data_IF_844897405209
#
_entry.id   IF_844897405209
#
_cell.length_a   1.000
_cell.length_b   1.000
_cell.length_c   1.000
_cell.angle_alpha   90.00
_cell.angle_beta   90.00
_cell.angle_gamma   90.00
#
_symmetry.space_group_name_H-M   'P 1'
#
loop_
_entity.id
_entity.type
_entity.pdbx_description
1 polymer ?
#
# COMPACT_ATOMS: atom_id res chain seq x y z
N UNK A 1 62.72 -39.65 10.58
CA UNK A 1 62.50 -39.79 8.59
C UNK A 1 61.21 -39.51 8.40
N UNK A 2 60.40 -37.90 7.40
CA UNK A 2 59.10 -38.43 7.43
C UNK A 2 59.00 -39.08 6.09
N UNK A 3 57.56 -39.89 5.41
CA UNK A 3 57.48 -40.41 4.77
C UNK A 3 57.30 -39.23 3.51
N UNK A 4 58.03 -38.75 2.76
CA UNK A 4 57.65 -38.01 1.52
C UNK A 4 56.62 -38.97 0.31
N UNK A 5 57.36 -39.84 0.46
CA UNK A 5 55.73 -40.65 -0.66
C UNK A 5 54.74 -40.60 -0.13
N UNK A 6 54.61 -40.06 1.46
CA UNK A 6 53.30 -40.51 1.86
C UNK A 6 52.18 -39.13 2.00
N UNK A 7 53.26 -37.88 2.02
CA UNK A 7 52.95 -36.59 2.03
C UNK A 7 52.35 -36.20 0.93
N UNK A 8 53.32 -36.96 -0.35
CA UNK A 8 52.86 -36.56 -2.07
C UNK A 8 51.22 -36.88 -1.91
N UNK A 9 51.05 -38.58 -2.05
CA UNK A 9 49.85 -38.79 -2.17
C UNK A 9 48.31 -37.87 -1.46
N UNK A 10 49.07 -37.70 0.05
CA UNK A 10 48.14 -36.54 0.64
C UNK A 10 47.48 -35.46 0.27
N UNK A 11 48.63 -34.68 -0.38
CA UNK A 11 48.73 -33.55 -1.15
C UNK A 11 47.95 -33.59 -2.26
N UNK A 12 48.03 -34.94 -3.02
CA UNK A 12 47.33 -34.96 -4.16
C UNK A 12 45.72 -35.41 -4.42
N UNK A 13 45.71 -35.65 -3.33
CA UNK A 13 44.00 -36.37 -3.11
C UNK A 13 43.64 -35.13 -2.27
N UNK A 14 44.65 -34.04 -1.75
CA UNK A 14 43.55 -33.10 -1.07
C UNK A 14 43.18 -31.78 -2.57
N UNK A 15 44.21 -31.86 -3.41
CA UNK A 15 44.19 -31.42 -4.67
C UNK A 15 42.59 -31.81 -5.64
N UNK A 16 42.58 -33.01 -5.42
CA UNK A 16 41.59 -33.90 -5.80
C UNK A 16 40.15 -33.37 -5.47
N UNK A 17 40.45 -33.55 -4.29
CA UNK A 17 38.93 -33.00 -3.39
C UNK A 17 38.60 -31.35 -3.48
N UNK A 18 39.14 -30.83 -3.57
CA UNK A 18 39.53 -29.40 -4.24
C UNK A 18 38.95 -29.36 -5.44
N UNK A 19 39.25 -30.07 -6.28
CA UNK A 19 38.56 -29.95 -7.72
C UNK A 19 36.91 -30.33 -7.82
N UNK A 20 37.05 -31.86 -7.25
CA UNK A 20 35.37 -31.80 -7.06
C UNK A 20 34.45 -31.39 -6.56
N UNK A 21 35.05 -30.16 -5.30
CA UNK A 21 34.09 -29.84 -4.31
C UNK A 21 33.71 -28.14 -5.01
N UNK A 22 34.68 -27.66 -6.12
CA UNK A 22 34.05 -26.24 -6.85
C UNK A 22 33.64 -26.82 -8.33
N UNK A 23 33.26 -27.88 -8.49
CA UNK A 23 32.11 -28.08 -9.65
C UNK A 23 30.78 -27.79 -9.04
N UNK A 24 30.61 -28.20 -7.90
CA UNK A 24 28.99 -27.56 -7.51
C UNK A 24 28.79 -26.02 -7.08
N UNK A 25 29.81 -25.52 -6.82
CA UNK A 25 29.78 -24.15 -6.14
C UNK A 25 29.61 -23.00 -7.21
N UNK A 26 29.69 -23.52 -8.53
CA UNK A 26 29.75 -22.02 -9.53
C UNK A 26 28.54 -21.69 -9.38
N UNK A 27 27.03 -22.70 -9.37
CA UNK A 27 26.33 -21.88 -9.99
C UNK A 27 25.56 -20.63 -8.54
N UNK A 28 26.08 -20.77 -7.71
CA UNK A 28 24.85 -19.88 -6.65
C UNK A 28 26.22 -18.35 -7.05
N UNK A 29 27.23 -18.07 -6.77
CA UNK A 29 28.07 -17.33 -7.26
C UNK A 29 27.36 -15.99 -8.20
N UNK A 30 27.03 -17.03 -9.83
CA UNK A 30 26.73 -16.19 -10.49
C UNK A 30 24.93 -15.59 -10.47
N UNK A 31 24.76 -15.91 -9.77
CA UNK A 31 23.52 -15.74 -9.27
C UNK A 31 23.81 -14.21 -8.07
N UNK A 32 24.44 -14.27 -7.30
CA UNK A 32 24.87 -12.44 -6.46
C UNK A 32 25.12 -11.53 -7.21
N UNK A 33 25.77 -12.06 -8.45
CA UNK A 33 26.40 -11.00 -9.52
C UNK A 33 25.15 -10.16 -10.29
N UNK A 34 24.12 -10.84 -10.63
CA UNK A 34 23.13 -10.91 -11.79
C UNK A 34 22.23 -9.22 -10.53
N UNK A 35 22.16 -9.53 -9.64
CA UNK A 35 20.77 -8.92 -8.62
C UNK A 35 21.66 -7.43 -8.32
N UNK A 36 23.08 -7.22 -8.60
CA UNK A 36 23.94 -6.32 -7.99
C UNK A 36 23.69 -4.58 -9.28
N UNK A 37 23.56 -5.51 -10.77
CA UNK A 37 23.76 -5.19 -11.66
C UNK A 37 22.48 -4.45 -12.36
N UNK A 38 21.18 -4.34 -11.41
CA UNK A 38 20.13 -3.91 -11.78
C UNK A 38 19.75 -2.71 -11.22
N UNK A 39 20.42 -2.79 -9.18
CA UNK A 39 20.36 -1.68 -8.50
C UNK A 39 20.77 -0.44 -9.07
N UNK A 40 22.23 -0.98 -9.65
CA UNK A 40 22.90 0.74 -10.38
C UNK A 40 22.24 1.18 -11.87
N UNK A 41 22.23 0.48 -12.61
CA UNK A 41 20.68 0.68 -13.90
C UNK A 41 19.55 1.46 -13.16
N UNK A 42 18.75 1.05 -12.46
CA UNK A 42 17.88 1.49 -12.02
C UNK A 42 18.10 2.85 -11.76
N UNK A 43 19.04 3.29 -10.52
CA UNK A 43 19.51 4.19 -10.05
C UNK A 43 19.74 5.74 -10.99
N UNK A 44 20.47 4.93 -11.99
CA UNK A 44 20.60 6.43 -13.33
C UNK A 44 19.27 6.74 -13.91
N UNK A 45 19.12 5.81 -14.34
CA UNK A 45 17.06 6.21 -14.90
C UNK A 45 16.88 7.18 -14.10
N UNK A 46 16.23 6.67 -12.96
CA UNK A 46 15.78 7.86 -11.95
C UNK A 46 15.82 8.85 -11.98
N UNK A 47 17.86 8.91 -11.81
CA UNK A 47 17.99 10.52 -11.74
C UNK A 47 18.01 11.13 -12.72
N UNK A 48 18.21 10.86 -14.12
CA UNK A 48 17.76 11.32 -15.46
C UNK A 48 16.33 11.44 -15.63
N UNK A 49 15.24 11.07 -15.18
CA UNK A 49 14.30 11.23 -15.03
C UNK A 49 13.83 12.71 -14.05
N UNK A 50 14.11 12.14 -12.84
CA UNK A 50 14.01 13.36 -11.72
C UNK A 50 14.37 14.74 -12.35
N UNK A 51 15.96 14.62 -12.96
CA UNK A 51 16.10 16.20 -13.73
C UNK A 51 15.55 16.55 -14.22
N UNK A 52 14.80 15.66 -15.60
CA UNK A 52 13.85 16.33 -16.98
C UNK A 52 12.62 17.02 -16.12
N UNK A 53 12.32 15.83 -14.92
CA UNK A 53 10.83 16.06 -14.43
C UNK A 53 11.11 18.01 -13.62
N UNK A 54 12.11 18.24 -12.87
CA UNK A 54 12.24 19.71 -12.69
C UNK A 54 12.73 20.20 -13.86
N UNK A 55 12.94 19.81 -15.15
CA UNK A 55 13.63 20.96 -15.82
C UNK A 55 12.05 21.45 -16.63
N UNK A 56 10.96 19.79 -16.71
CA UNK A 56 9.84 20.37 -17.29
C UNK A 56 8.77 21.28 -15.90
N UNK A 57 9.24 21.06 -15.06
CA UNK A 57 8.42 21.86 -14.49
C UNK A 57 8.88 23.46 -13.85
N UNK A 58 9.86 23.32 -14.17
CA UNK A 58 10.77 25.05 -14.37
C UNK A 58 10.48 25.46 -15.61
N UNK A 59 10.36 24.84 -17.41
CA UNK A 59 9.65 25.50 -17.82
C UNK A 59 8.22 25.82 -18.10
N UNK A 60 7.49 24.87 -17.30
CA UNK A 60 5.90 25.29 -16.82
C UNK A 60 6.08 26.45 -16.22
N UNK A 61 6.64 26.65 -14.82
CA UNK A 61 6.51 27.88 -14.71
C UNK A 61 6.68 29.65 -15.09
N UNK A 62 7.81 28.89 -15.97
CA UNK A 62 8.21 30.45 -16.60
C UNK A 62 7.80 29.97 -17.85
N UNK A 63 6.28 29.42 -17.81
CA UNK A 63 5.79 29.66 -19.48
C UNK A 63 5.23 30.71 -19.25
N UNK A 64 5.70 31.65 -20.57
CA UNK A 64 4.68 33.09 -20.96
C UNK A 64 3.54 32.36 -20.71
N UNK A 65 2.55 33.19 -19.75
CA UNK A 65 0.97 33.28 -19.83
C UNK A 65 0.58 33.89 -21.46
N UNK A 66 -0.18 32.83 -22.19
CA UNK A 66 -0.48 33.18 -23.23
C UNK A 66 -1.75 34.03 -22.98
N UNK A 67 -1.38 35.53 -23.96
CA UNK A 67 -2.54 36.32 -23.95
C UNK A 67 -3.42 36.07 -24.86
N UNK A 68 -4.49 35.49 -24.13
CA UNK A 68 -5.72 35.06 -24.47
C UNK A 68 -6.65 35.37 -23.97
N UNK A 69 -7.77 36.69 -24.34
CA UNK A 69 -8.84 36.77 -23.60
C UNK A 69 -9.91 35.63 -22.87
N UNK A 70 -10.08 36.02 -21.96
CA UNK A 70 -10.72 35.16 -21.13
C UNK A 70 -11.25 34.78 -21.50
N UNK A 71 -12.31 33.54 -21.37
CA UNK A 71 -13.43 32.99 -22.50
C UNK A 71 -14.28 33.57 -21.48
N UNK A 72 -15.57 33.79 -22.42
CA UNK A 72 -16.83 34.93 -21.70
C UNK A 72 -17.35 33.73 -20.37
N UNK A 73 -17.43 32.41 -20.87
CA UNK A 73 -18.18 31.44 -19.74
C UNK A 73 -16.97 31.50 -18.49
N UNK A 74 -15.62 31.67 -18.31
CA UNK A 74 -14.85 31.10 -17.66
C UNK A 74 -14.81 32.73 -16.59
N UNK A 75 -14.95 33.96 -17.12
CA UNK A 75 -15.16 35.18 -16.48
C UNK A 75 -17.08 35.16 -16.11
N UNK A 76 -17.50 34.59 -16.20
CA UNK A 76 -18.77 34.61 -15.64
C UNK A 76 -18.80 33.61 -14.45
N UNK A 77 -18.07 32.52 -15.03
CA UNK A 77 -18.37 31.38 -13.46
C UNK A 77 -17.32 32.15 -12.59
N UNK A 78 -16.23 33.04 -12.41
CA UNK A 78 -15.37 34.18 -11.60
C UNK A 78 -16.79 34.84 -10.96
N UNK A 79 -17.34 35.44 -11.81
CA UNK A 79 -18.42 36.45 -11.26
C UNK A 79 -19.70 36.16 -10.99
N UNK A 80 -19.71 35.38 -10.97
CA UNK A 80 -21.32 34.56 -11.16
C UNK A 80 -22.30 34.51 -9.56
N UNK A 81 -20.99 35.08 -8.75
CA UNK A 81 -21.35 35.08 -7.23
C UNK A 81 -21.73 33.85 -6.59
N UNK A 82 -22.11 33.60 -5.30
CA UNK A 82 -23.03 32.39 -4.37
C UNK A 82 -24.52 32.54 -4.02
N UNK A 83 -25.04 32.79 -4.59
CA UNK A 83 -26.64 33.00 -3.89
C UNK A 83 -26.73 32.11 -2.86
N UNK A 84 -27.06 32.35 -1.89
CA UNK A 84 -27.43 31.10 -0.07
C UNK A 84 -28.79 30.55 -0.49
N UNK A 85 -28.57 29.36 -0.66
CA UNK A 85 -29.51 28.09 -0.54
C UNK A 85 -30.31 28.60 0.78
N UNK A 86 -31.18 29.08 0.68
CA UNK A 86 -32.04 29.20 2.22
C UNK A 86 -32.42 27.56 2.68
N UNK A 87 -31.60 27.06 3.49
CA UNK A 87 -32.15 25.36 3.94
C UNK A 87 -33.68 25.44 4.58
N UNK A 88 -34.31 24.68 3.50
CA UNK A 88 -35.91 24.23 3.87
C UNK A 88 -35.50 23.36 5.39
N UNK A 89 -35.70 23.24 6.00
CA UNK A 89 -35.61 22.71 6.81
C UNK A 89 -36.87 21.87 7.24
N UNK A 90 -36.06 20.39 6.47
CA UNK A 90 -37.89 19.36 6.30
C UNK A 90 -37.69 19.00 7.54
N UNK A 91 -38.60 18.71 8.49
CA UNK A 91 -38.99 18.32 9.96
C UNK A 91 -38.56 16.58 9.95
N UNK A 92 -38.06 16.62 10.86
CA UNK A 92 -37.59 14.83 11.46
C UNK A 92 -38.46 14.42 11.66
N UNK A 93 -38.88 12.99 11.28
CA UNK A 93 -39.49 12.40 12.12
C UNK A 93 -39.15 11.70 13.34
N UNK A 94 -40.30 12.47 14.28
CA UNK A 94 -40.38 12.10 15.82
C UNK A 94 -39.28 10.16 16.13
N UNK A 95 -38.48 10.75 16.86
CA UNK A 95 -37.87 9.28 17.21
C UNK A 95 -38.05 8.98 18.59
N UNK A 96 -39.23 8.01 18.65
CA UNK A 96 -39.48 7.05 19.87
C UNK A 96 -38.33 6.99 20.74
N UNK A 97 -37.79 7.53 21.64
CA UNK A 97 -37.17 7.33 22.49
C UNK A 97 -37.62 5.92 23.49
N UNK A 98 -36.08 5.19 23.23
CA UNK A 98 -35.89 4.15 24.33
C UNK A 98 -35.20 5.01 24.73
N UNK A 99 -34.75 5.14 26.69
CA UNK A 99 -34.06 5.17 27.43
C UNK A 99 -32.45 4.55 27.47
N UNK A 100 -31.38 5.06 26.75
CA UNK A 100 -29.90 4.86 27.84
C UNK A 100 -29.10 5.44 27.97
N UNK A 101 -29.27 6.59 28.48
CA UNK A 101 -27.87 7.86 28.56
C UNK A 101 -26.66 6.67 29.63
N UNK A 102 -25.60 6.47 28.73
CA UNK A 102 -23.82 7.18 29.35
C UNK A 102 -23.66 6.50 28.14
N UNK A 103 -22.39 8.31 28.38
CA UNK A 103 -21.32 8.06 27.08
C UNK A 103 -21.33 8.47 26.27
N UNK A 104 -21.76 10.16 25.67
CA UNK A 104 -21.17 11.30 24.75
C UNK A 104 -19.84 11.12 25.16
N UNK A 105 -18.41 10.95 23.82
CA UNK A 105 -17.40 11.60 23.36
C UNK A 105 -17.64 11.58 21.71
N UNK A 106 -17.66 12.79 21.15
CA UNK A 106 -17.85 12.83 19.86
C UNK A 106 -17.26 12.45 19.06
N UNK A 107 -18.31 11.78 17.78
CA UNK A 107 -17.05 11.45 16.68
C UNK A 107 -18.68 11.87 15.51
N UNK A 108 -17.97 13.07 14.99
CA UNK A 108 -18.84 12.96 13.74
C UNK A 108 -18.96 12.00 12.70
N UNK A 109 -20.35 11.97 12.44
CA UNK A 109 -20.34 10.60 11.87
C UNK A 109 -19.87 11.18 10.25
N UNK A 110 -18.79 10.40 10.11
CA UNK A 110 -17.91 10.55 8.53
C UNK A 110 -18.93 9.14 7.61
N UNK A 111 -19.44 9.85 6.95
CA UNK A 111 -19.76 8.71 6.49
C UNK A 111 -19.28 7.42 5.55
N UNK A 112 -18.67 6.59 6.32
CA UNK A 112 -17.62 5.62 5.94
C UNK A 112 -18.10 4.96 4.71
N UNK A 113 -17.88 4.96 3.28
CA UNK A 113 -18.29 4.51 2.36
C UNK A 113 -18.11 3.04 2.18
N UNK A 114 -19.06 2.41 2.66
CA UNK A 114 -19.37 0.72 2.60
C UNK A 114 -19.50 0.40 1.01
N UNK A 115 -18.27 -0.54 0.76
CA UNK A 115 -18.22 -0.79 -0.49
C UNK A 115 -18.01 -2.23 -0.48
N UNK A 116 -18.97 -2.98 -1.60
CA UNK A 116 -18.59 -4.64 -1.77
C UNK A 116 -17.23 -5.44 -2.63
N UNK A 117 -16.77 -5.82 -2.21
CA UNK A 117 -15.46 -6.44 -2.29
C UNK A 117 -14.75 -7.87 -2.50
N UNK A 118 -14.30 -8.57 -3.44
CA UNK A 118 -14.00 -9.86 -3.11
C UNK A 118 -12.65 -9.75 -3.20
N UNK A 119 -12.07 -10.58 -2.15
CA UNK A 119 -10.92 -10.87 -1.37
C UNK A 119 -10.52 -11.81 -2.39
N UNK A 120 -9.09 -11.39 -2.56
CA UNK A 120 -8.26 -11.90 -3.55
C UNK A 120 -6.86 -12.93 -3.44
N UNK A 121 -6.28 -12.22 -2.48
CA UNK A 121 -5.10 -12.31 -1.60
C UNK A 121 -5.16 -12.00 -0.43
N UNK A 122 -4.06 -12.57 0.58
CA UNK A 122 -3.95 -12.26 1.95
C UNK A 122 -2.41 -12.06 1.48
N UNK A 123 -1.33 -10.49 2.27
CA UNK A 123 -0.65 -9.92 2.21
C UNK A 123 0.08 -11.01 3.98
N UNK A 124 0.62 -11.40 3.74
CA UNK A 124 1.41 -12.00 4.88
C UNK A 124 3.16 -11.58 5.24
N UNK A 125 3.54 -12.06 6.25
CA UNK A 125 5.18 -12.04 6.53
C UNK A 125 5.48 -9.81 6.76
N UNK A 126 6.54 -10.07 5.58
CA UNK A 126 7.32 -8.47 5.75
C UNK A 126 6.12 -7.62 5.07
N UNK A 127 5.38 -7.96 4.11
CA UNK A 127 4.72 -7.01 3.27
C UNK A 127 3.88 -6.23 3.97
N UNK A 128 2.77 -7.35 4.97
CA UNK A 128 2.08 -7.14 6.05
C UNK A 128 2.89 -5.84 6.90
N UNK A 129 3.38 -6.00 7.36
CA UNK A 129 4.49 -5.18 8.57
C UNK A 129 4.76 -3.62 7.54
N UNK A 130 5.43 -4.07 6.25
CA UNK A 130 5.65 -2.71 5.82
C UNK A 130 4.47 -1.67 5.39
N UNK A 131 3.34 -2.50 5.11
CA UNK A 131 1.89 -1.61 4.64
C UNK A 131 1.45 -1.00 6.26
N UNK A 132 1.42 -1.93 7.54
CA UNK A 132 1.23 -1.26 8.67
C UNK A 132 2.12 -0.34 9.26
N UNK A 133 3.33 -0.38 8.90
CA UNK A 133 4.10 0.74 9.01
C UNK A 133 3.97 2.02 8.89
N UNK A 134 3.61 1.67 7.01
CA UNK A 134 3.16 3.18 6.23
C UNK A 134 2.32 3.63 6.64
N UNK A 135 1.03 3.14 6.78
CA UNK A 135 -0.32 3.50 6.93
C UNK A 135 -0.41 4.13 8.37
N UNK A 136 0.61 3.59 9.10
CA UNK A 136 1.05 4.21 10.96
C UNK A 136 2.08 5.47 10.52
N UNK A 137 2.87 5.71 9.95
CA UNK A 137 3.52 6.50 9.49
C UNK A 137 2.57 7.94 9.03
N UNK A 138 1.87 7.37 8.35
CA UNK A 138 0.55 8.79 7.73
C UNK A 138 -0.64 9.18 8.50
N UNK A 139 -0.33 8.39 9.64
CA UNK A 139 -1.06 9.06 10.99
C UNK A 139 -2.63 8.40 10.66
N UNK A 140 -2.43 7.13 10.30
CA UNK A 140 -4.24 6.03 10.56
C UNK A 140 -4.28 5.96 12.14
N UNK A 141 -5.47 6.43 12.08
CA UNK A 141 -6.29 6.66 13.68
C UNK A 141 -6.88 5.12 13.78
N UNK A 142 -7.10 4.90 12.74
CA UNK A 142 -8.37 3.26 12.45
C UNK A 142 -7.29 2.09 12.42
N UNK A 143 -5.90 2.02 12.69
CA UNK A 143 -4.97 0.86 12.96
C UNK A 143 -4.66 0.19 14.68
N UNK A 144 -4.59 -1.00 14.35
CA UNK A 144 -4.15 -1.35 15.83
C UNK A 144 -2.87 -1.39 16.88
N UNK A 145 -2.76 -1.78 17.85
CA UNK A 145 -1.73 -1.47 18.31
C UNK A 145 -0.22 -2.55 17.77
N UNK A 146 1.09 -1.82 17.98
CA UNK A 146 1.49 -2.83 17.12
C UNK A 146 2.17 -4.32 17.79
N UNK A 147 1.45 -4.62 19.20
CA UNK A 147 2.04 -5.89 19.52
C UNK A 147 0.92 -7.06 19.05
N UNK A 148 -0.73 -6.18 18.70
CA UNK A 148 -1.94 -6.82 17.92
C UNK A 148 -1.80 -7.45 16.84
N UNK A 149 -0.35 -6.66 15.92
CA UNK A 149 -0.65 -6.79 14.19
C UNK A 149 -0.40 -8.23 14.00
N UNK A 150 0.79 -9.38 14.79
CA UNK A 150 0.41 -10.65 14.73
C UNK A 150 -1.07 -11.27 14.30
N UNK A 151 -1.93 -10.66 15.56
CA UNK A 151 -3.88 -11.46 14.91
C UNK A 151 -4.64 -10.54 13.70
N UNK A 152 -3.95 -9.52 13.58
CA UNK A 152 -4.56 -8.98 12.39
C UNK A 152 -4.26 -9.27 10.84
N UNK A 153 -5.22 -9.71 10.38
CA UNK A 153 -4.26 -10.01 8.87
C UNK A 153 -4.75 -8.84 7.68
N UNK A 154 -4.06 -9.34 6.54
CA UNK A 154 -4.48 -7.66 5.36
C UNK A 154 -5.18 -8.43 4.56
N UNK A 155 -5.79 -8.06 3.98
CA UNK A 155 -6.52 -8.49 2.34
C UNK A 155 -5.74 -7.69 1.23
N UNK A 156 -5.87 -8.09 0.18
CA UNK A 156 -6.00 -7.10 -1.12
C UNK A 156 -7.73 -7.73 -1.68
N UNK A 157 -8.30 -6.47 -2.53
CA UNK A 157 -9.50 -7.19 -3.06
C UNK A 157 -10.13 -6.04 -4.07
N UNK A 158 -10.88 -6.67 -4.62
CA UNK A 158 -11.52 -5.80 -6.06
C UNK A 158 -12.84 -5.58 -5.65
N UNK A 159 -12.80 -4.12 -5.63
CA UNK A 159 -14.24 -3.71 -5.44
C UNK A 159 -15.22 -4.29 -6.74
N UNK A 160 -16.82 -4.86 -6.14
CA UNK A 160 -17.58 -5.11 -7.53
C UNK A 160 -18.41 -3.96 -8.01
N UNK A 161 -17.75 -3.64 -9.31
CA UNK A 161 -18.21 -2.52 -10.07
C UNK A 161 -17.22 -1.35 -10.62
N UNK A 162 -16.35 -1.44 -10.07
CA UNK A 162 -14.96 -0.44 -10.72
C UNK A 162 -13.58 -1.66 -10.79
N UNK A 163 -13.83 -2.77 -10.34
CA UNK A 163 -12.70 -3.24 -10.48
C UNK A 163 -11.13 -3.58 -10.06
N UNK A 164 -11.38 -1.90 -9.17
CA UNK A 164 -10.53 -1.14 -8.23
C UNK A 164 -9.37 -2.26 -7.04
N UNK A 165 -8.60 -2.28 -7.51
CA UNK A 165 -7.78 -3.25 -5.85
C UNK A 165 -7.81 -2.01 -5.12
N UNK A 166 -8.39 -2.72 -3.82
CA UNK A 166 -7.89 -2.16 -2.33
C UNK A 166 -7.56 -2.96 -1.26
N UNK A 167 -6.29 -2.27 -0.53
CA UNK A 167 -6.04 -3.14 0.03
C UNK A 167 -6.80 -2.85 1.50
N UNK A 168 -6.84 -3.66 2.44
CA UNK A 168 -8.33 -3.46 3.07
C UNK A 168 -7.29 -4.51 4.99
N UNK A 169 -7.87 -4.09 5.86
CA UNK A 169 -7.36 -4.64 7.28
C UNK A 169 -8.73 -5.43 7.51
N UNK A 170 -7.90 -6.55 8.21
CA UNK A 170 -9.02 -7.75 8.70
C UNK A 170 -9.18 -8.31 10.37
N UNK A 171 -10.06 -7.45 10.89
CA UNK A 171 -10.17 -7.81 12.06
C UNK A 171 -10.02 -9.48 12.81
N UNK A 172 -9.37 -9.85 13.67
CA UNK A 172 -9.05 -11.18 14.21
C UNK A 172 -10.71 -11.38 14.18
N UNK A 173 -11.69 -11.19 14.83
CA UNK A 173 -13.17 -11.63 14.86
C UNK A 173 -13.79 -12.37 13.59
N UNK A 174 -13.36 -12.14 12.47
CA UNK A 174 -13.60 -12.58 11.17
C UNK A 174 -12.55 -14.07 11.06
N UNK A 175 -11.65 -14.32 11.43
CA UNK A 175 -10.68 -15.47 12.00
C UNK A 175 -10.31 -15.44 10.19
N UNK A 176 -10.03 -17.05 9.50
CA UNK A 176 -9.08 -17.25 8.27
C UNK A 176 -10.42 -16.88 7.21
N UNK A 177 -10.17 -15.79 6.40
CA UNK A 177 -11.07 -16.03 5.07
C UNK A 177 -10.93 -16.76 3.61
N UNK A 178 -10.92 -17.19 2.72
CA UNK A 178 -10.89 -17.98 1.58
C UNK A 178 -10.76 -17.17 0.99
N UNK A 179 -9.75 -17.20 -0.32
CA UNK A 179 -10.02 -16.52 -1.35
C UNK A 179 -11.16 -16.54 -2.12
N UNK A 180 -11.57 -15.55 -2.81
CA UNK A 180 -13.49 -15.54 -3.10
C UNK A 180 -13.98 -15.25 -2.79
N UNK A 181 -13.78 -14.92 -0.86
CA UNK A 181 -15.14 -14.28 -0.33
C UNK A 181 -15.46 -13.22 -0.50
N UNK A 182 -16.79 -12.53 -0.70
CA UNK A 182 -17.24 -11.67 -0.87
C UNK A 182 -17.65 -11.02 0.83
N UNK A 183 -17.02 -9.50 0.81
CA UNK A 183 -17.33 -8.90 1.74
C UNK A 183 -17.70 -7.16 1.44
N UNK A 184 -17.91 -7.06 2.70
CA UNK A 184 -18.33 -5.76 2.76
C UNK A 184 -17.03 -4.45 3.72
N UNK A 185 -16.00 -3.78 2.71
CA UNK A 185 -15.09 -2.93 3.11
C UNK A 185 -15.46 -1.42 3.17
N UNK A 186 -15.36 -0.96 4.69
CA UNK A 186 -15.52 0.55 5.25
C UNK A 186 -14.23 1.22 4.27
N UNK A 187 -14.33 2.16 2.81
CA UNK A 187 -13.25 3.06 2.69
C UNK A 187 -13.13 4.17 3.52
N UNK A 188 -11.88 4.19 3.97
CA UNK A 188 -11.61 5.16 5.00
C UNK A 188 -10.91 6.46 4.24
N UNK A 189 -11.55 7.86 4.92
CA UNK A 189 -10.81 8.60 4.04
C UNK A 189 -8.92 9.33 4.44
N UNK A 190 -8.43 9.40 3.30
CA UNK A 190 -7.59 9.62 2.49
C UNK A 190 -6.19 9.43 3.75
N UNK A 191 -4.91 8.53 3.53
CA UNK A 191 -4.10 7.74 4.26
C UNK A 191 -4.22 6.82 5.11
N UNK A 192 -5.51 6.16 5.40
CA UNK A 192 -5.72 5.23 6.04
C UNK A 192 -5.98 3.83 5.66
N UNK A 193 -5.66 3.22 5.91
CA UNK A 193 -6.15 1.90 5.63
C UNK A 193 -7.86 1.04 5.80
N UNK A 194 -8.63 0.85 4.40
CA UNK A 194 -9.76 0.73 4.53
C UNK A 194 -9.97 -0.81 5.66
N UNK A 195 -11.54 -1.07 6.31
CA UNK A 195 -11.37 -1.84 7.58
C UNK A 195 -12.48 -2.74 7.04
N UNK A 196 -12.11 -4.07 7.02
CA UNK A 196 -13.49 -4.90 6.94
C UNK A 196 -14.51 -4.65 7.68
N UNK A 197 -15.65 -5.34 7.53
CA UNK A 197 -16.95 -4.52 8.94
C UNK A 197 -17.61 -6.13 8.49
N UNK A 198 -18.26 -6.20 7.51
CA UNK A 198 -19.12 -7.41 7.06
C UNK A 198 -18.38 -8.41 6.14
N UNK A 199 -18.59 -9.72 6.47
CA UNK A 199 -18.22 -10.59 5.90
C UNK A 199 -19.67 -11.50 5.71
N UNK A 200 -19.98 -11.96 4.46
CA UNK A 200 -20.83 -12.54 3.57
C UNK A 200 -20.26 -14.00 3.79
N UNK A 201 -21.40 -14.71 4.83
CA UNK A 201 -21.09 -16.51 5.25
C UNK A 201 -21.99 -17.50 3.98
#
# INVERSE_FOLDING_TARGET
>A
MVNTQLLLKYALLLVLASLLSACLGGTIAQQIVRSMLTTTADKVVANAMDEQERKDMLAKQNAPLKDTEPDPYWAAFVTSGFEQVQVIATPLPKSTQSVNEDAQTNSTPQSALLVRVELFNLLLGEEKNKLLEKARALGAITLPIKSEWQHWQVGTGIIEGNQKLITFLIPPEFGKMPSGAKVTVEIAPSGELNMLRYAYN
#
